data_IF_024888631539
#
_entry.id   IF_024888631539
#
_cell.length_a   1.000
_cell.length_b   1.000
_cell.length_c   1.000
_cell.angle_alpha   90.00
_cell.angle_beta   90.00
_cell.angle_gamma   90.00
#
_symmetry.space_group_name_H-M   'P 1'
#
loop_
_entity.id
_entity.type
_entity.pdbx_description
1 polymer ?
#
# COMPACT_ATOMS: atom_id res chain seq x y z
N UNK A 1 8.53 -30.41 -29.13
CA UNK A 1 8.80 -29.66 -27.76
C UNK A 1 8.80 -28.66 -27.59
N UNK A 2 7.77 -27.91 -27.49
CA UNK A 2 7.79 -26.49 -27.73
C UNK A 2 8.14 -26.39 -26.44
N UNK A 3 8.64 -25.61 -25.59
CA UNK A 3 8.93 -24.68 -23.95
C UNK A 3 8.57 -22.78 -24.93
N UNK A 4 7.69 -22.64 -24.79
CA UNK A 4 7.55 -20.82 -25.13
C UNK A 4 7.92 -20.23 -23.89
N UNK A 5 8.68 -19.34 -23.26
CA UNK A 5 8.96 -18.68 -22.26
C UNK A 5 8.18 -17.86 -21.92
N UNK A 6 7.60 -17.77 -21.27
CA UNK A 6 6.49 -16.68 -20.37
C UNK A 6 7.07 -15.51 -19.80
N UNK A 7 7.37 -14.45 -20.38
CA UNK A 7 7.85 -13.25 -20.28
C UNK A 7 6.56 -12.59 -20.04
N UNK A 8 6.32 -12.23 -18.65
CA UNK A 8 5.35 -10.89 -18.59
C UNK A 8 5.81 -9.94 -18.52
N UNK A 9 5.10 -9.49 -19.80
CA UNK A 9 5.34 -7.76 -20.19
C UNK A 9 4.21 -6.86 -18.79
N UNK A 10 4.80 -5.96 -18.54
CA UNK A 10 3.87 -4.96 -17.38
C UNK A 10 3.83 -4.15 -18.89
N UNK A 11 2.14 -4.33 -18.69
CA UNK A 11 1.47 -3.32 -19.79
C UNK A 11 1.87 -1.50 -19.26
N UNK A 12 2.65 -1.32 -19.99
CA UNK A 12 2.46 0.24 -19.73
C UNK A 12 0.90 1.37 -19.70
N UNK A 13 0.30 1.72 -19.07
CA UNK A 13 -0.98 2.01 -19.07
C UNK A 13 -0.88 3.44 -19.83
N UNK A 14 0.03 4.10 -20.02
CA UNK A 14 0.44 4.71 -21.28
C UNK A 14 -0.50 4.32 -22.88
N UNK A 15 0.08 2.90 -23.62
CA UNK A 15 -0.35 2.84 -24.43
C UNK A 15 -1.39 2.12 -24.10
N UNK A 16 -2.57 1.62 -23.82
CA UNK A 16 -3.80 1.46 -23.76
C UNK A 16 -4.36 2.93 -24.13
N UNK A 17 -3.88 3.75 -23.44
CA UNK A 17 -4.84 5.43 -23.66
C UNK A 17 -4.74 5.56 -25.37
N UNK A 18 -3.70 5.14 -25.99
CA UNK A 18 -3.72 5.65 -27.21
C UNK A 18 -4.51 4.58 -28.25
N UNK A 19 -4.38 3.58 -28.16
CA UNK A 19 -5.29 2.50 -28.87
C UNK A 19 -6.57 2.53 -28.91
N UNK A 20 -7.48 3.30 -27.99
CA UNK A 20 -8.79 3.74 -27.38
C UNK A 20 -8.99 4.85 -28.75
N UNK A 21 -8.46 5.43 -28.99
CA UNK A 21 -8.78 6.78 -29.91
C UNK A 21 -9.30 6.54 -31.36
N UNK A 22 -9.67 5.28 -32.17
CA UNK A 22 -10.23 5.32 -33.41
C UNK A 22 -11.66 4.62 -33.33
N UNK A 23 -12.20 5.85 -33.70
CA UNK A 23 -13.28 5.57 -34.41
C UNK A 23 -13.94 4.40 -33.99
N UNK A 24 -15.30 4.12 -33.22
CA UNK A 24 -16.70 3.36 -33.71
C UNK A 24 -17.82 4.10 -32.62
N UNK A 25 -19.11 4.54 -32.77
CA UNK A 25 -19.46 5.35 -32.03
C UNK A 25 -20.88 4.17 -31.34
N UNK A 26 -20.25 3.26 -30.99
CA UNK A 26 -21.72 2.47 -29.99
C UNK A 26 -20.20 1.29 -29.14
N UNK A 27 -19.94 1.49 -28.46
CA UNK A 27 -19.43 1.00 -26.97
C UNK A 27 -18.86 1.97 -25.99
N UNK A 28 -19.75 2.24 -24.80
CA UNK A 28 -19.04 2.91 -23.92
C UNK A 28 -18.73 1.89 -22.60
N UNK A 29 -17.49 1.23 -22.97
CA UNK A 29 -16.52 0.90 -22.00
C UNK A 29 -16.63 1.98 -21.00
N UNK A 30 -17.41 1.78 -19.92
CA UNK A 30 -17.07 2.53 -18.53
C UNK A 30 -16.30 1.45 -17.86
N UNK A 31 -14.72 1.72 -18.05
CA UNK A 31 -13.78 1.04 -17.46
C UNK A 31 -14.36 1.77 -15.64
N UNK A 32 -14.96 1.17 -15.16
CA UNK A 32 -14.13 1.93 -13.75
C UNK A 32 -13.19 0.97 -13.17
N UNK A 33 -12.06 1.62 -13.58
CA UNK A 33 -11.01 1.91 -12.37
C UNK A 33 -11.34 2.38 -11.45
N UNK A 34 -11.62 1.56 -10.13
CA UNK A 34 -11.32 1.75 -9.35
C UNK A 34 -10.50 2.78 -8.40
N UNK A 35 -10.99 4.23 -8.48
CA UNK A 35 -9.90 4.98 -8.24
C UNK A 35 -9.80 4.98 -6.44
N UNK A 36 -8.57 4.27 -6.28
CA UNK A 36 -8.51 4.52 -5.33
C UNK A 36 -8.15 5.75 -4.90
N UNK A 37 -8.52 6.14 -3.59
CA UNK A 37 -8.05 7.28 -2.87
C UNK A 37 -6.38 7.50 -2.22
N UNK A 38 -6.04 8.34 -1.84
CA UNK A 38 -4.76 8.70 -1.08
C UNK A 38 -4.48 9.19 -0.39
N UNK A 39 -3.90 8.92 0.22
CA UNK A 39 -3.31 10.09 1.61
C UNK A 39 -1.78 10.25 1.93
N UNK A 40 -1.88 11.26 2.23
CA UNK A 40 0.14 11.57 2.91
C UNK A 40 0.38 10.85 4.95
N UNK A 41 0.88 10.77 5.10
CA UNK A 41 1.20 10.21 6.30
C UNK A 41 2.74 10.33 6.83
N UNK A 42 2.81 9.72 7.46
CA UNK A 42 3.82 8.92 8.44
C UNK A 42 4.16 7.45 9.04
N UNK A 43 5.05 6.91 9.75
CA UNK A 43 5.10 5.75 10.21
C UNK A 43 6.59 6.11 11.14
N UNK A 44 6.15 5.36 12.09
CA UNK A 44 6.95 5.67 12.99
C UNK A 44 6.99 4.06 13.82
N UNK A 45 7.81 3.66 14.44
CA UNK A 45 8.13 1.82 15.22
C UNK A 45 9.20 2.50 16.10
N UNK A 46 8.80 2.38 17.49
CA UNK A 46 9.45 2.79 18.87
C UNK A 46 10.06 1.32 19.13
N UNK A 47 9.35 0.69 19.53
CA UNK A 47 9.50 -0.84 19.96
C UNK A 47 9.71 -1.61 19.10
N UNK A 48 10.96 -2.52 19.35
CA UNK A 48 10.52 -3.77 17.95
C UNK A 48 9.16 -4.84 17.78
N UNK A 49 8.71 -5.31 16.42
CA UNK A 49 7.24 -5.31 16.70
C UNK A 49 5.88 -4.85 16.21
N UNK A 50 6.02 -3.41 16.67
CA UNK A 50 5.34 -2.29 16.63
C UNK A 50 5.37 -1.23 16.22
N UNK A 51 4.29 -0.69 15.52
CA UNK A 51 4.44 0.49 14.74
C UNK A 51 3.09 1.11 14.86
N UNK A 52 3.22 2.80 14.64
CA UNK A 52 1.88 3.25 14.32
C UNK A 52 2.13 3.90 12.92
N UNK A 53 0.85 3.96 11.85
CA UNK A 53 0.56 4.50 10.99
C UNK A 53 -0.61 5.85 11.04
N UNK A 54 0.29 7.41 10.73
CA UNK A 54 -0.93 8.14 10.65
C UNK A 54 -0.78 9.39 9.05
N UNK A 55 -2.36 9.36 8.88
CA UNK A 55 -3.02 9.63 7.92
C UNK A 55 -3.78 10.97 8.04
N UNK A 56 -3.78 12.12 7.40
CA UNK A 56 -4.62 13.29 7.27
C UNK A 56 -5.45 12.91 6.20
N UNK A 57 -6.36 12.81 6.37
CA UNK A 57 -7.77 12.24 5.10
C UNK A 57 -8.82 13.72 5.63
N UNK A 58 -9.38 14.61 4.66
CA UNK A 58 -10.26 15.79 5.07
C UNK A 58 -10.63 16.06 5.97
N UNK A 59 -8.99 16.58 6.89
CA UNK A 59 -8.77 17.06 7.73
C UNK A 59 -8.90 16.26 9.29
N UNK A 60 -9.31 15.11 9.19
CA UNK A 60 -9.16 14.19 10.01
C UNK A 60 -8.40 12.99 10.01
N UNK A 61 -7.25 12.92 11.29
CA UNK A 61 -6.56 11.99 11.47
C UNK A 61 -6.99 10.48 11.78
N UNK A 62 -6.37 9.62 10.52
CA UNK A 62 -6.31 8.22 10.61
C UNK A 62 -4.97 7.00 11.25
N UNK A 63 -5.53 6.97 12.18
CA UNK A 63 -4.08 6.23 12.82
C UNK A 63 -4.43 4.72 12.74
N UNK A 64 -3.46 4.11 12.42
CA UNK A 64 -3.29 2.61 12.13
C UNK A 64 -2.50 2.22 13.28
N UNK A 65 -2.37 1.56 14.26
CA UNK A 65 -1.74 0.84 14.88
C UNK A 65 -1.52 -0.57 14.91
N UNK A 66 -0.41 -1.57 14.86
CA UNK A 66 0.02 -2.74 14.47
C UNK A 66 0.96 -3.48 14.81
N UNK A 67 0.49 -4.28 14.71
CA UNK A 67 2.09 -5.23 15.66
C UNK A 67 2.38 -6.76 14.31
N UNK A 68 3.93 -6.15 14.26
CA UNK A 68 4.61 -7.18 13.18
C UNK A 68 4.71 -8.59 13.47
N UNK A 69 4.81 -9.92 12.92
CA UNK A 69 5.13 -11.22 13.15
C UNK A 69 6.20 -11.48 11.99
N UNK A 70 7.35 -11.55 12.14
CA UNK A 70 8.56 -11.74 12.92
C UNK A 70 8.64 -10.04 13.51
N UNK A 71 9.29 -10.14 14.62
CA UNK A 71 9.21 -8.58 15.37
C UNK A 71 10.51 -8.39 14.92
N UNK A 72 10.48 -6.82 14.00
CA UNK A 72 11.57 -6.61 13.33
C UNK A 72 11.85 -4.78 14.31
N UNK A 73 13.59 -4.71 13.78
CA UNK A 73 14.07 -3.72 14.17
C UNK A 73 13.15 -2.55 14.08
N UNK A 74 12.82 -1.38 15.06
CA UNK A 74 12.36 -0.02 14.90
C UNK A 74 12.83 0.73 13.51
N UNK A 75 11.62 1.37 13.04
CA UNK A 75 12.34 2.44 11.75
C UNK A 75 10.98 3.16 11.97
N UNK A 76 11.38 4.13 10.55
CA UNK A 76 10.51 5.28 10.66
C UNK A 76 10.58 5.42 9.27
N UNK A 77 9.47 6.46 8.83
CA UNK A 77 9.21 6.57 6.88
C UNK A 77 8.13 7.89 7.59
N UNK A 78 8.90 9.47 7.38
CA UNK A 78 8.08 10.60 7.05
C UNK A 78 7.62 11.05 6.19
N UNK A 79 7.43 9.91 4.85
CA UNK A 79 6.98 10.37 3.69
C UNK A 79 5.97 8.90 3.62
N UNK A 80 5.23 8.73 4.38
CA UNK A 80 4.40 7.67 4.18
C UNK A 80 3.12 8.04 3.35
N UNK A 81 2.67 7.35 2.15
CA UNK A 81 1.55 7.05 1.48
C UNK A 81 0.39 5.93 2.10
N UNK A 82 -0.75 5.96 2.16
CA UNK A 82 -2.02 5.37 2.60
C UNK A 82 -2.71 5.06 1.18
N UNK A 83 -3.00 4.36 0.56
CA UNK A 83 -3.76 3.61 -0.88
C UNK A 83 -5.31 3.10 -0.45
N UNK A 84 -6.06 3.83 -0.55
CA UNK A 84 -7.75 3.03 0.13
C UNK A 84 -8.87 3.18 -0.87
N UNK A 85 -9.49 2.19 -0.63
CA UNK A 85 -10.86 1.93 -1.04
C UNK A 85 -12.13 3.15 -1.18
N UNK A 86 -12.37 3.07 0.58
CA UNK A 86 -13.12 4.05 1.13
C UNK A 86 -12.90 4.65 2.56
N UNK A 87 -12.98 5.77 2.88
CA UNK A 87 -12.59 6.10 4.35
C UNK A 87 -13.59 5.14 5.92
N UNK A 88 -14.70 4.25 5.16
CA UNK A 88 -15.03 3.12 5.88
C UNK A 88 -14.18 1.54 5.92
N UNK A 89 -13.35 1.67 4.74
CA UNK A 89 -12.41 0.69 4.95
C UNK A 89 -10.74 0.81 6.01
N UNK A 90 -11.31 2.12 6.66
CA UNK A 90 -10.36 2.85 7.35
C UNK A 90 -10.96 2.32 9.01
N UNK A 91 -11.54 1.90 9.62
CA UNK A 91 -12.00 1.33 10.59
C UNK A 91 -11.74 -0.06 11.15
N UNK A 92 -11.69 -0.53 12.53
CA UNK A 92 -11.46 -1.75 12.83
C UNK A 92 -10.66 -2.33 12.94
N UNK A 93 -10.79 -3.84 13.46
CA UNK A 93 -9.25 -4.77 12.71
C UNK A 93 -9.59 -5.25 11.99
N UNK A 94 -7.80 -4.68 11.76
CA UNK A 94 -7.24 -5.73 10.35
C UNK A 94 -5.83 -6.87 10.25
N UNK A 95 -6.00 -7.23 9.51
CA UNK A 95 -4.97 -8.22 8.90
C UNK A 95 -4.24 -7.73 7.99
N UNK A 96 -2.56 -7.90 7.96
CA UNK A 96 -1.90 -7.66 7.31
C UNK A 96 -0.82 -7.95 6.47
N UNK A 97 0.07 -7.87 5.47
CA UNK A 97 1.30 -8.74 5.10
C UNK A 97 2.28 -7.80 4.52
N UNK A 98 3.40 -7.86 5.05
CA UNK A 98 4.64 -6.33 4.54
C UNK A 98 5.77 -6.85 4.36
N UNK A 99 6.64 -6.07 3.58
CA UNK A 99 7.94 -6.35 3.85
C UNK A 99 8.36 -4.44 4.16
N UNK A 100 10.04 -4.77 4.85
CA UNK A 100 10.43 -3.72 5.70
C UNK A 100 12.07 -4.12 5.34
N UNK A 101 12.32 -2.93 4.42
CA UNK A 101 13.73 -2.96 4.37
C UNK A 101 14.05 -3.00 2.88
N UNK A 102 13.54 -3.97 2.27
CA UNK A 102 13.40 -3.77 0.50
C UNK A 102 13.97 -2.76 -0.10
N UNK A 103 14.57 -2.40 -1.18
CA UNK A 103 14.83 -1.62 -1.59
C UNK A 103 14.77 -0.28 -0.85
N UNK A 104 14.87 0.28 0.70
CA UNK A 104 14.75 1.21 1.53
C UNK A 104 13.45 1.47 1.90
N UNK A 105 12.46 0.82 1.73
CA UNK A 105 11.27 1.07 1.80
C UNK A 105 10.45 -0.22 2.83
N UNK A 106 9.42 0.72 3.25
CA UNK A 106 8.18 -0.14 4.14
C UNK A 106 6.81 0.18 3.17
N UNK A 107 6.46 -1.41 3.40
CA UNK A 107 4.99 -1.90 2.46
C UNK A 107 4.27 -2.73 3.09
N UNK A 108 2.68 -2.56 3.28
CA UNK A 108 2.09 -3.30 3.72
C UNK A 108 0.45 -3.58 3.27
N UNK A 109 0.11 -4.59 2.63
CA UNK A 109 -0.52 -4.77 2.45
C UNK A 109 -2.29 -5.50 2.97
N UNK A 110 -3.23 -4.74 3.08
CA UNK A 110 -4.34 -5.13 3.59
C UNK A 110 -5.29 -6.39 2.50
N UNK A 111 -6.34 -7.04 3.91
CA UNK A 111 -6.86 -7.87 2.10
C UNK A 111 -7.76 -7.15 1.85
N UNK A 112 -8.19 -6.15 1.98
CA UNK A 112 -9.59 -4.94 0.79
C UNK A 112 -8.60 -4.53 0.43
N UNK A 113 -7.63 -4.48 -0.49
CA UNK A 113 -6.59 -4.16 -1.00
C UNK A 113 -6.21 -2.47 -0.61
N UNK A 114 -6.49 -2.01 0.45
CA UNK A 114 -5.62 -0.85 1.06
C UNK A 114 -4.54 -1.35 1.21
N UNK A 115 -3.07 -0.32 1.57
CA UNK A 115 -2.02 -0.36 1.12
C UNK A 115 -1.37 0.58 1.98
N UNK A 116 -0.02 0.45 2.69
CA UNK A 116 0.51 1.93 3.30
C UNK A 116 1.99 1.47 2.74
N UNK A 117 2.33 2.31 2.34
CA UNK A 117 3.93 2.47 1.39
C UNK A 117 4.71 3.61 2.00
N UNK A 118 6.07 3.44 2.20
CA UNK A 118 6.78 4.86 2.35
C UNK A 118 8.27 4.32 2.37
N UNK A 119 9.25 5.77 1.96
CA UNK A 119 10.74 5.42 1.82
C UNK A 119 11.20 5.56 3.45
N UNK A 120 12.03 4.57 3.73
CA UNK A 120 12.33 4.40 5.16
C UNK A 120 13.37 5.55 5.44
N UNK A 121 13.50 6.23 6.59
CA UNK A 121 14.34 7.33 7.25
C UNK A 121 15.88 7.05 7.12
N UNK A 122 15.52 5.39 7.39
CA UNK A 122 16.93 4.87 7.82
C UNK A 122 16.69 3.35 7.42
N UNK A 123 17.85 3.30 6.41
CA UNK A 123 17.78 1.46 6.02
C UNK A 123 17.41 0.61 7.22
N UNK A 124 16.42 -0.46 6.53
CA UNK A 124 16.59 -1.55 7.39
C UNK A 124 17.17 -2.87 6.83
N UNK A 125 17.99 -3.51 7.04
CA UNK A 125 18.83 -4.80 6.47
C UNK A 125 18.89 -5.64 8.19
N UNK A 126 18.53 -6.33 7.63
CA UNK A 126 18.14 -7.94 6.42
C UNK A 126 16.49 -7.12 6.32
N UNK A 127 16.52 -6.95 4.80
CA UNK A 127 14.86 -6.89 4.71
C UNK A 127 13.62 -7.73 5.04
N UNK A 128 12.80 -7.99 5.91
CA UNK A 128 12.18 -8.99 6.39
C UNK A 128 10.67 -8.96 5.88
N UNK A 129 10.15 -9.94 5.39
CA UNK A 129 8.53 -10.47 5.58
C UNK A 129 8.39 -10.54 6.31
N UNK A 130 7.16 -9.68 7.02
CA UNK A 130 5.94 -9.54 8.16
C UNK A 130 4.97 -9.86 7.53
N UNK A 131 4.46 -10.68 8.84
CA UNK A 131 2.67 -10.36 8.40
C UNK A 131 2.05 -10.06 10.13
N UNK A 132 1.06 -9.16 10.10
CA UNK A 132 0.49 -8.97 11.54
C UNK A 132 -0.68 -9.08 11.51
N UNK A 133 -1.30 -7.47 12.68
CA UNK A 133 -2.55 -7.58 12.78
C UNK A 133 -2.71 -6.07 13.82
N UNK A 134 -3.97 -5.15 13.27
CA UNK A 134 -3.97 -3.66 13.77
C UNK A 134 -4.90 -3.36 13.94
N UNK A 135 -5.13 -2.50 14.09
CA UNK A 135 -6.97 -1.77 14.16
C UNK A 135 -6.21 0.07 13.91
N UNK A 136 -7.66 0.76 12.97
CA UNK A 136 -7.31 1.72 12.79
C UNK A 136 -8.25 2.00 13.57
N UNK A 137 -8.17 3.54 13.78
CA UNK A 137 -8.83 4.49 14.89
C UNK A 137 -8.93 5.71 14.42
N UNK A 138 -9.93 6.66 14.28
CA UNK A 138 -10.43 7.70 13.81
C UNK A 138 -9.60 8.94 15.44
N UNK A 139 -8.64 9.67 15.08
CA UNK A 139 -8.17 10.96 16.36
C UNK A 139 -8.81 11.78 16.51
#
# INVERSE_FOLDING_TARGET
>A
MNSASNEGKSLDLKYIYRALSYKHPIFNFYIHVYKMSSAQGFITSIQPGRFTATFNIDDSVYVFSGDVNPPTQPFQSNSATLEYNSVESLGGFQQFNGIIGSGNEVSFTFSDGTAIKGPLDIPVNPASQVSGTGSWSLN
#
